data_IF_445080775927
#
_entry.id   IF_445080775927
#
_cell.length_a   1.000
_cell.length_b   1.000
_cell.length_c   1.000
_cell.angle_alpha   90.00
_cell.angle_beta   90.00
_cell.angle_gamma   90.00
#
_symmetry.space_group_name_H-M   'P 1'
#
loop_
_entity.id
_entity.type
_entity.pdbx_description
1 polymer ?
#
# COMPACT_ATOMS: atom_id res chain seq x y z
N UNK A 1 7.45 5.86 -2.23
CA UNK A 1 6.64 4.37 -2.70
C UNK A 1 7.86 3.73 -3.26
N UNK A 2 7.85 2.08 -3.12
CA UNK A 2 8.59 1.34 -3.49
C UNK A 2 7.48 0.10 -3.83
N UNK A 3 8.59 -0.81 -4.76
CA UNK A 3 7.63 -1.93 -5.64
C UNK A 3 8.24 -3.10 -5.50
N UNK A 4 8.01 -4.37 -5.12
CA UNK A 4 8.49 -5.74 -4.71
C UNK A 4 8.69 -6.11 -6.84
N UNK A 5 10.03 -6.79 -6.39
CA UNK A 5 10.16 -7.58 -7.25
C UNK A 5 10.44 -8.90 -7.35
N UNK A 6 9.74 -9.82 -8.12
CA UNK A 6 9.59 -11.30 -8.06
C UNK A 6 11.12 -12.16 -8.36
N UNK A 7 11.25 -13.28 -8.79
CA UNK A 7 12.92 -13.71 -9.37
C UNK A 7 12.76 -13.78 -10.39
N UNK A 8 11.79 -12.89 -11.19
CA UNK A 8 12.08 -12.22 -12.40
C UNK A 8 12.31 -11.05 -12.93
N UNK A 9 12.41 -10.11 -11.54
CA UNK A 9 12.43 -8.74 -11.89
C UNK A 9 11.32 -8.15 -12.40
N UNK A 10 10.05 -8.98 -12.69
CA UNK A 10 8.67 -8.65 -12.28
C UNK A 10 8.12 -7.75 -11.07
N UNK A 11 8.08 -7.05 -11.23
CA UNK A 11 7.00 -6.22 -10.12
C UNK A 11 5.56 -6.95 -10.17
N UNK A 12 4.85 -6.93 -8.70
CA UNK A 12 3.94 -7.49 -8.32
C UNK A 12 3.25 -6.77 -7.29
N UNK A 13 4.30 -6.09 -6.19
CA UNK A 13 3.12 -5.54 -5.28
C UNK A 13 3.77 -3.70 -5.12
N UNK A 14 3.23 -2.75 -4.12
CA UNK A 14 3.62 -1.69 -4.02
C UNK A 14 4.30 -2.03 -2.61
N UNK A 15 5.04 -1.22 -2.22
CA UNK A 15 5.63 -1.04 -0.79
C UNK A 15 5.56 0.32 0.14
N UNK A 16 5.98 1.05 1.50
CA UNK A 16 6.33 2.25 1.84
C UNK A 16 8.00 2.12 2.26
N UNK A 17 8.25 3.14 2.27
CA UNK A 17 9.59 3.17 2.75
C UNK A 17 9.04 4.12 4.07
N UNK A 18 9.99 3.18 5.29
CA UNK A 18 9.40 3.85 6.27
C UNK A 18 10.71 4.03 6.95
N UNK A 19 12.35 3.46 6.42
CA UNK A 19 13.41 4.34 6.89
C UNK A 19 14.89 3.55 6.20
N UNK A 20 15.81 3.86 6.20
CA UNK A 20 16.78 3.56 5.19
C UNK A 20 16.61 2.03 5.62
N UNK A 21 16.60 0.90 6.32
CA UNK A 21 16.45 -0.26 5.92
C UNK A 21 15.18 -0.58 6.14
N UNK A 22 13.79 -0.39 6.09
CA UNK A 22 12.77 -1.16 6.07
C UNK A 22 11.84 -0.44 4.99
N UNK A 23 11.12 -1.15 4.46
CA UNK A 23 9.96 -1.23 3.79
C UNK A 23 8.42 -2.14 4.45
N UNK A 24 7.43 -1.03 4.23
CA UNK A 24 6.11 -1.75 4.40
C UNK A 24 5.30 -1.91 3.79
N UNK A 25 4.88 -3.76 3.68
CA UNK A 25 3.73 -3.96 2.59
C UNK A 25 2.90 -4.76 3.24
N UNK A 26 1.94 -5.34 2.31
CA UNK A 26 1.07 -6.24 2.68
C UNK A 26 1.48 -7.63 2.68
N UNK A 27 0.91 -8.48 3.70
CA UNK A 27 1.36 -10.12 4.10
C UNK A 27 1.29 -10.86 3.08
N UNK A 28 0.01 -10.54 1.84
CA UNK A 28 -0.37 -11.27 1.04
C UNK A 28 0.66 -11.30 -0.01
N UNK A 29 0.83 -10.22 -0.12
CA UNK A 29 2.37 -10.18 -0.96
C UNK A 29 3.44 -11.16 -0.81
N UNK A 30 3.74 -11.52 0.39
CA UNK A 30 4.90 -12.29 0.59
C UNK A 30 5.13 -13.49 0.39
N UNK A 31 6.08 -14.37 -0.29
CA UNK A 31 5.92 -15.44 -0.24
C UNK A 31 7.29 -16.32 0.33
N UNK A 32 7.04 -16.51 1.26
CA UNK A 32 8.87 -16.89 1.77
C UNK A 32 9.37 -17.70 1.71
N UNK A 33 8.90 -18.66 0.40
CA UNK A 33 9.61 -19.72 -0.56
C UNK A 33 10.47 -19.23 -1.70
N UNK A 34 10.03 -17.73 -1.87
CA UNK A 34 10.90 -17.10 -2.97
C UNK A 34 11.43 -15.80 -2.66
N UNK A 35 12.30 -15.21 -3.93
CA UNK A 35 13.62 -14.41 -3.55
C UNK A 35 12.31 -13.03 -3.63
N UNK A 36 12.93 -11.94 -3.03
CA UNK A 36 12.73 -11.02 -3.02
C UNK A 36 13.57 -9.77 -3.05
N UNK A 37 13.26 -8.76 -4.14
CA UNK A 37 13.82 -7.42 -4.31
C UNK A 37 12.71 -6.42 -4.18
N UNK A 38 13.35 -5.35 -3.66
CA UNK A 38 12.75 -3.80 -3.69
C UNK A 38 13.34 -3.14 -4.59
N UNK A 39 12.69 -2.42 -5.05
CA UNK A 39 13.40 -1.34 -6.45
C UNK A 39 12.53 -0.18 -5.49
N UNK A 40 13.22 0.89 -5.40
CA UNK A 40 13.18 2.26 -5.30
C UNK A 40 13.35 3.19 -6.29
N UNK A 41 12.98 4.81 -6.18
CA UNK A 41 13.45 5.79 -7.22
C UNK A 41 12.55 5.42 -8.63
N UNK A 42 11.75 4.84 -8.64
CA UNK A 42 10.87 4.99 -9.74
C UNK A 42 9.95 5.42 -10.19
N UNK A 43 9.83 6.12 -11.06
CA UNK A 43 8.68 7.05 -11.30
C UNK A 43 7.88 6.62 -13.09
N UNK A 44 8.91 6.24 -13.28
CA UNK A 44 8.34 5.28 -15.05
C UNK A 44 9.09 4.05 -15.46
N UNK A 45 8.05 3.34 -15.53
CA UNK A 45 8.73 1.75 -15.86
C UNK A 45 10.13 1.95 -16.94
N UNK A 46 9.67 2.71 -18.07
CA UNK A 46 10.51 2.68 -19.26
C UNK A 46 12.19 3.42 -19.31
N UNK A 47 11.72 4.65 -18.27
CA UNK A 47 13.26 5.37 -17.82
C UNK A 47 14.00 4.93 -16.72
N UNK A 48 15.05 4.93 -16.77
CA UNK A 48 16.12 4.49 -15.96
C UNK A 48 16.52 5.84 -15.67
N UNK A 49 16.11 5.98 -14.09
CA UNK A 49 16.08 7.37 -13.66
C UNK A 49 17.58 7.20 -12.74
N UNK A 50 18.01 8.08 -12.18
CA UNK A 50 19.23 7.91 -11.59
C UNK A 50 19.67 7.94 -10.03
N UNK A 51 18.45 8.27 -9.71
CA UNK A 51 17.41 7.32 -8.28
C UNK A 51 17.22 6.01 -8.05
N UNK A 52 16.94 5.36 -9.41
CA UNK A 52 16.29 4.00 -9.67
C UNK A 52 17.62 3.37 -8.81
N UNK A 53 16.71 2.24 -8.04
CA UNK A 53 18.16 1.34 -7.20
C UNK A 53 17.22 -0.24 -6.92
N UNK A 54 17.76 -1.37 -7.42
CA UNK A 54 17.09 -2.41 -6.63
C UNK A 54 18.00 -3.06 -5.45
N UNK A 55 17.15 -3.16 -4.53
CA UNK A 55 17.88 -3.68 -3.50
C UNK A 55 17.16 -4.86 -2.70
N UNK A 56 18.63 -5.81 -2.48
CA UNK A 56 17.54 -7.10 -1.56
C UNK A 56 17.04 -7.47 -0.33
N UNK A 57 16.04 -8.28 -0.14
CA UNK A 57 15.36 -7.93 1.12
C UNK A 57 16.39 -9.04 2.23
N UNK A 58 16.94 -9.21 3.21
CA UNK A 58 17.27 -9.56 4.09
C UNK A 58 16.55 -10.80 5.03
N UNK A 59 15.40 -10.26 5.18
CA UNK A 59 14.24 -10.60 6.12
C UNK A 59 12.87 -10.30 5.89
N UNK A 60 11.71 -10.82 5.67
CA UNK A 60 10.76 -10.20 5.42
C UNK A 60 9.78 -11.10 6.70
N UNK A 61 9.35 -9.85 7.59
CA UNK A 61 8.24 -10.71 8.51
C UNK A 61 6.91 -10.04 8.67
N UNK A 62 5.79 -11.48 8.04
CA UNK A 62 4.93 -11.27 7.70
C UNK A 62 4.04 -10.96 9.39
N UNK A 63 2.58 -10.54 9.90
CA UNK A 63 2.44 -10.16 10.76
C UNK A 63 1.55 -11.87 11.40
N UNK A 64 1.67 -11.82 12.94
CA UNK A 64 1.67 -13.29 12.95
C UNK A 64 -0.28 -13.83 12.92
N UNK A 65 -0.79 -13.35 12.80
CA UNK A 65 -2.41 -13.13 12.92
C UNK A 65 -2.95 -12.93 11.67
N UNK A 66 -1.55 -12.63 10.89
CA UNK A 66 -2.55 -12.71 9.30
C UNK A 66 -3.22 -13.93 8.63
N UNK A 67 -4.39 -13.67 8.11
CA UNK A 67 -5.14 -14.68 7.80
C UNK A 67 -5.09 -14.91 6.45
N UNK A 68 -4.73 -15.62 5.14
CA UNK A 68 -5.04 -15.81 3.34
C UNK A 68 -6.25 -15.81 3.62
N UNK A 69 -7.44 -16.06 4.37
CA UNK A 69 -8.26 -16.47 3.21
C UNK A 69 -9.10 -14.76 3.71
N UNK A 70 -8.83 -14.39 5.10
CA UNK A 70 -10.03 -13.13 4.99
C UNK A 70 -9.26 -11.96 4.95
N UNK A 71 -8.13 -12.04 4.99
CA UNK A 71 -6.77 -11.09 4.61
C UNK A 71 -6.52 -10.27 5.77
N UNK A 72 -7.45 -10.27 6.87
CA UNK A 72 -7.70 -9.70 7.83
C UNK A 72 -5.58 -9.51 8.52
N UNK A 73 -5.23 -8.15 9.06
CA UNK A 73 -4.04 -8.33 9.44
C UNK A 73 -2.55 -8.16 8.57
N UNK A 74 -3.24 -8.09 7.25
CA UNK A 74 -2.99 -7.95 5.90
C UNK A 74 -1.51 -6.65 5.82
N UNK A 75 -0.45 -7.47 6.88
CA UNK A 75 0.83 -6.51 6.94
C UNK A 75 2.21 -7.19 6.88
N UNK A 76 3.11 -6.68 6.55
CA UNK A 76 4.36 -7.52 6.52
C UNK A 76 5.57 -5.92 6.15
N UNK A 77 6.77 -6.10 7.20
CA UNK A 77 7.68 -5.47 7.10
C UNK A 77 9.30 -6.42 6.67
N UNK A 78 9.69 -5.77 5.82
CA UNK A 78 10.99 -6.11 5.38
C UNK A 78 12.01 -5.43 5.40
N UNK A 79 13.28 -5.78 5.78
CA UNK A 79 14.16 -5.66 6.70
C UNK A 79 15.21 -5.31 4.87
N UNK A 80 15.82 -4.53 4.64
CA UNK A 80 16.55 -4.38 3.12
C UNK A 80 18.15 -5.26 3.85
N UNK A 81 19.35 -5.94 3.20
CA UNK A 81 20.32 -6.13 3.48
C UNK A 81 21.06 -4.72 3.26
N UNK A 82 21.08 -3.85 2.56
CA UNK A 82 21.92 -2.34 2.44
C UNK A 82 21.11 -1.64 2.49
N UNK A 83 21.50 -0.10 3.62
CA UNK A 83 20.27 1.00 3.72
C UNK A 83 20.10 1.57 2.12
N UNK A 84 19.05 2.02 1.82
CA UNK A 84 18.51 2.88 0.90
C UNK A 84 19.54 4.50 0.85
N UNK A 85 19.74 4.94 -0.13
CA UNK A 85 20.13 6.24 -0.65
C UNK A 85 19.11 7.33 -0.73
N UNK A 86 18.66 8.01 0.27
CA UNK A 86 17.06 8.78 0.00
C UNK A 86 17.48 10.11 -1.09
N UNK A 87 16.88 10.54 -1.81
CA UNK A 87 17.20 11.07 -2.72
C UNK A 87 15.79 11.96 -2.75
N UNK A 88 15.54 12.68 -3.86
CA UNK A 88 13.95 13.59 -4.33
C UNK A 88 13.04 12.63 -4.86
N UNK A 89 13.67 11.17 -4.87
CA UNK A 89 12.65 10.32 -5.60
C UNK A 89 12.54 9.43 -4.14
N UNK A 90 13.42 9.02 -3.53
CA UNK A 90 13.50 8.39 -2.50
C UNK A 90 13.14 8.94 -1.09
N UNK A 91 12.42 8.76 -0.66
CA UNK A 91 11.94 9.66 0.40
C UNK A 91 11.11 8.39 1.72
N UNK A 92 11.41 8.74 2.37
CA UNK A 92 10.61 7.43 3.89
C UNK A 92 9.07 8.36 3.93
N UNK A 93 7.67 7.31 4.03
CA UNK A 93 7.13 8.23 4.63
C UNK A 93 6.74 8.19 5.79
N UNK A 94 6.22 9.74 6.69
CA UNK A 94 6.40 9.65 8.14
C UNK A 94 5.24 8.62 8.56
N UNK A 95 5.61 7.88 10.05
CA UNK A 95 4.59 6.99 10.05
C UNK A 95 3.94 7.81 11.69
N UNK A 96 2.61 7.77 11.40
CA UNK A 96 1.33 8.83 12.78
C UNK A 96 1.99 7.96 14.41
N UNK A 97 1.57 8.87 15.30
CA UNK A 97 1.16 8.32 16.07
C UNK A 97 -0.33 7.66 15.96
N UNK A 98 -0.58 6.42 17.42
CA UNK A 98 -1.94 5.91 17.21
C UNK A 98 -2.96 6.88 17.30
N UNK A 99 -3.14 7.30 18.56
CA UNK A 99 -3.97 8.74 18.46
C UNK A 99 -4.13 9.69 17.57
N UNK A 100 -3.20 10.33 16.72
CA UNK A 100 -3.26 11.11 15.99
C UNK A 100 -3.63 10.30 14.90
N UNK A 101 -3.11 9.11 14.50
CA UNK A 101 -3.85 8.25 12.95
C UNK A 101 -5.75 8.26 13.21
N UNK A 102 -6.02 7.69 14.84
CA UNK A 102 -7.04 7.33 14.16
C UNK A 102 -8.35 8.58 15.18
N UNK A 103 -7.51 9.54 15.93
CA UNK A 103 -9.17 10.86 16.12
C UNK A 103 -8.46 11.62 14.86
N UNK A 104 -7.51 12.42 14.24
CA UNK A 104 -7.34 12.80 13.45
C UNK A 104 -7.00 13.04 11.85
N UNK A 105 -6.20 11.94 11.33
CA UNK A 105 -5.82 11.53 10.19
C UNK A 105 -7.00 10.82 9.37
N UNK A 106 -7.16 9.68 10.19
CA UNK A 106 -9.08 9.31 9.53
C UNK A 106 -9.95 9.71 9.75
N UNK A 107 -10.37 10.76 10.22
CA UNK A 107 -11.15 11.95 9.98
C UNK A 107 -11.26 13.09 9.10
N UNK A 108 -10.33 13.21 8.55
CA UNK A 108 -9.91 13.95 7.18
C UNK A 108 -11.19 13.06 5.67
N UNK A 109 -11.11 14.14 4.95
CA UNK A 109 -12.01 13.86 4.27
C UNK A 109 -11.72 12.76 3.07
N UNK A 110 -10.50 13.08 2.88
CA UNK A 110 -9.91 11.91 1.44
C UNK A 110 -8.45 11.58 2.30
N UNK A 111 -7.85 10.37 1.44
CA UNK A 111 -6.62 9.72 1.09
C UNK A 111 -5.55 10.19 0.14
N UNK A 112 -4.82 9.35 -0.34
CA UNK A 112 -4.33 9.21 -1.38
C UNK A 112 -3.61 7.69 -1.60
N UNK A 113 -3.58 7.43 -3.04
CA UNK A 113 -2.99 6.09 -3.04
C UNK A 113 -2.33 6.20 -4.28
N UNK A 114 -1.21 5.65 -4.06
CA UNK A 114 0.10 5.54 -5.28
C UNK A 114 0.37 4.32 -5.76
N UNK A 115 0.89 3.78 -7.19
CA UNK A 115 1.32 2.86 -7.50
C UNK A 115 1.19 2.63 -9.25
N UNK A 116 1.83 1.67 -9.14
CA UNK A 116 2.33 0.84 -10.88
C UNK A 116 0.95 0.07 -11.24
N UNK A 117 0.02 -0.15 -11.08
CA UNK A 117 -0.93 -1.24 -10.83
C UNK A 117 -2.00 -1.28 -12.19
N UNK A 118 -2.84 -1.56 -12.63
CA UNK A 118 -3.42 -1.70 -13.38
C UNK A 118 -4.45 -0.45 -13.68
N UNK A 119 -5.05 0.03 -14.97
CA UNK A 119 -5.58 1.33 -14.64
C UNK A 119 -7.18 1.08 -14.53
N UNK A 120 -7.63 -0.06 -15.11
CA UNK A 120 -8.93 -0.97 -14.81
C UNK A 120 -8.92 -2.11 -14.47
N UNK A 121 -9.83 -3.11 -13.63
CA UNK A 121 -9.89 -4.33 -13.75
C UNK A 121 -9.62 -5.08 -15.11
N UNK A 122 -8.90 -6.18 -14.63
CA UNK A 122 -7.81 -6.49 -16.23
C UNK A 122 -7.64 -5.73 -17.23
N UNK A 123 -7.45 -4.31 -16.89
CA UNK A 123 -6.83 -3.05 -17.62
C UNK A 123 -5.06 -3.78 -17.51
N UNK A 124 -4.30 -3.00 -18.61
CA UNK A 124 -2.77 -2.92 -18.82
C UNK A 124 -2.65 -2.00 -17.65
N UNK A 125 -1.22 -2.54 -17.40
CA UNK A 125 -0.23 -1.73 -16.53
C UNK A 125 -0.19 -0.47 -16.81
N UNK A 126 0.10 0.38 -15.56
CA UNK A 126 0.71 1.55 -16.37
C UNK A 126 2.09 1.60 -16.06
N UNK A 127 2.34 2.86 -17.13
CA UNK A 127 3.84 2.74 -17.30
C UNK A 127 4.59 4.11 -15.83
N UNK A 128 3.89 4.92 -15.55
CA UNK A 128 4.06 5.89 -14.58
C UNK A 128 3.08 5.69 -13.46
N UNK A 129 3.85 5.93 -12.51
CA UNK A 129 2.91 6.01 -11.48
C UNK A 129 2.08 6.87 -10.96
N UNK A 130 0.79 6.28 -10.63
CA UNK A 130 -0.54 6.87 -10.68
C UNK A 130 -0.57 7.28 -9.16
N UNK A 131 -1.36 8.54 -9.22
CA UNK A 131 -0.93 9.11 -7.67
C UNK A 131 -3.15 8.95 -7.48
N UNK A 132 -3.66 8.99 -7.14
CA UNK A 132 -4.85 8.94 -6.94
C UNK A 132 -5.56 9.53 -5.63
N UNK A 133 -6.00 10.78 -5.45
CA UNK A 133 -7.03 11.52 -4.07
C UNK A 133 -8.59 10.54 -3.76
N UNK A 134 -8.45 9.68 -3.03
CA UNK A 134 -10.20 9.05 -2.50
C UNK A 134 -10.35 9.48 -1.32
N UNK A 135 -11.64 9.18 -1.18
CA UNK A 135 -12.47 9.54 -0.04
C UNK A 135 -12.29 8.24 1.13
N UNK A 136 -12.34 8.90 2.12
CA UNK A 136 -12.62 7.58 3.37
C UNK A 136 -14.23 7.38 3.19
N UNK A 137 -14.58 6.12 3.51
CA UNK A 137 -15.54 5.78 3.64
C UNK A 137 -16.08 5.05 4.76
N UNK A 138 -17.47 5.72 5.41
CA UNK A 138 -17.62 5.41 6.78
C UNK A 138 -18.12 3.50 6.55
N UNK A 139 -17.51 2.84 7.73
CA UNK A 139 -17.25 1.22 7.67
C UNK A 139 -18.73 0.79 7.67
N UNK A 140 -19.85 1.44 8.10
CA UNK A 140 -21.07 0.25 7.56
C UNK A 140 -21.58 0.62 6.50
N UNK A 141 -21.26 1.77 6.19
CA UNK A 141 -21.43 1.35 4.57
C UNK A 141 -20.85 0.95 3.35
N UNK A 142 -19.18 0.86 4.11
CA UNK A 142 -18.50 -0.22 3.34
C UNK A 142 -18.94 -2.00 3.69
N UNK A 143 -19.22 -2.23 4.76
CA UNK A 143 -19.81 -3.86 5.31
C UNK A 143 -21.13 -3.81 4.15
N UNK A 144 -22.07 -2.91 3.86
CA UNK A 144 -23.06 -3.08 3.42
C UNK A 144 -22.84 -3.56 1.86
N UNK A 145 -21.81 -2.64 1.48
CA UNK A 145 -21.41 -2.40 -0.08
C UNK A 145 -20.55 -3.97 -0.49
N UNK A 146 -19.95 -4.49 0.33
CA UNK A 146 -19.02 -5.88 -0.02
C UNK A 146 -19.53 -6.85 0.71
N UNK A 147 -19.00 -8.10 0.16
CA UNK A 147 -19.93 -9.14 0.32
C UNK A 147 -19.16 -10.16 1.44
N UNK A 148 -17.72 -9.70 1.08
CA UNK A 148 -16.26 -10.15 2.16
C UNK A 148 -16.32 -9.16 3.52
N UNK A 149 -16.08 -10.36 5.00
CA UNK A 149 -16.03 -9.19 5.97
C UNK A 149 -14.86 -8.54 5.87
N UNK A 150 -15.43 -6.95 6.35
CA UNK A 150 -14.50 -6.13 6.70
C UNK A 150 -14.66 -5.90 8.40
N UNK A 151 -13.01 -6.31 8.92
CA UNK A 151 -12.76 -6.13 10.35
C UNK A 151 -12.47 -5.11 10.68
N UNK A 152 -12.41 -4.88 12.29
CA UNK A 152 -11.70 -3.75 13.20
C UNK A 152 -10.16 -3.53 12.22
N UNK A 153 -9.52 -4.26 11.43
CA UNK A 153 -8.15 -4.33 11.05
C UNK A 153 -8.26 -3.77 10.18
N UNK A 154 -9.49 -3.48 9.09
CA UNK A 154 -9.05 -2.66 7.95
C UNK A 154 -10.28 -1.21 7.97
N UNK A 155 -9.95 -0.39 6.83
CA UNK A 155 -11.32 0.43 6.59
C UNK A 155 -11.13 0.79 5.22
N UNK A 156 -12.12 1.51 4.28
CA UNK A 156 -12.47 1.29 3.36
C UNK A 156 -12.14 3.03 2.78
N UNK A 157 -11.71 3.24 1.38
CA UNK A 157 -11.80 3.97 1.31
C UNK A 157 -11.92 4.07 -0.24
N UNK A 158 -12.62 4.98 -1.63
CA UNK A 158 -12.83 5.32 -2.64
C UNK A 158 -14.51 5.86 -3.25
N UNK A 159 -14.37 5.80 -4.41
CA UNK A 159 -15.89 6.49 -5.05
C UNK A 159 -16.73 5.01 -5.08
N UNK A 160 -18.50 5.84 -4.86
CA UNK A 160 -18.99 4.31 -5.53
C UNK A 160 -19.27 4.59 -7.22
N UNK A 161 -18.74 5.40 -7.43
CA UNK A 161 -18.81 5.54 -9.01
C UNK A 161 -18.13 4.83 -9.79
N UNK A 162 -17.66 4.64 -10.91
CA UNK A 162 -16.77 3.70 -11.50
C UNK A 162 -15.98 4.49 -12.13
N UNK A 163 -14.56 3.83 -11.92
CA UNK A 163 -13.23 4.34 -12.86
C UNK A 163 -12.12 4.67 -11.93
N UNK A 164 -12.17 5.08 -10.14
CA UNK A 164 -11.19 5.25 -9.35
C UNK A 164 -11.09 4.78 -8.13
N UNK A 165 -10.15 3.68 -8.17
CA UNK A 165 -9.62 2.93 -7.19
C UNK A 165 -7.96 2.29 -7.45
N UNK A 166 -7.50 1.56 -6.15
CA UNK A 166 -6.38 1.16 -6.66
C UNK A 166 -6.32 -0.16 -6.53
N UNK A 167 -5.87 -0.87 -8.05
CA UNK A 167 -6.10 -2.19 -8.40
C UNK A 167 -4.72 -3.43 -8.57
N UNK A 168 -4.91 -3.96 -9.38
CA UNK A 168 -3.93 -5.30 -9.57
C UNK A 168 -2.39 -4.86 -9.67
N UNK A 169 -1.84 -5.44 -8.86
CA UNK A 169 -0.30 -4.60 -8.72
C UNK A 169 -0.39 -3.47 -8.06
N UNK A 170 -1.35 -2.98 -7.37
CA UNK A 170 -1.10 -1.72 -6.39
C UNK A 170 -1.07 -2.31 -4.85
N UNK A 171 -1.26 -3.50 -4.42
CA UNK A 171 -1.47 -4.41 -3.33
C UNK A 171 -0.26 -4.58 -2.38
N UNK A 172 0.01 -4.25 -1.33
CA UNK A 172 0.98 -3.81 -0.41
C UNK A 172 1.23 -2.03 -0.82
N UNK A 173 0.98 -1.14 -1.35
CA UNK A 173 1.21 0.08 -1.39
C UNK A 173 0.77 1.11 -0.69
N UNK A 174 1.01 2.24 -0.76
CA UNK A 174 0.61 3.05 0.60
C UNK A 174 -1.00 3.50 0.36
N UNK A 175 -1.30 3.69 1.29
CA UNK A 175 -2.19 4.78 1.81
C UNK A 175 -1.43 5.84 2.37
N UNK A 176 -1.87 7.16 2.35
CA UNK A 176 -1.24 8.31 3.12
C UNK A 176 -2.13 9.11 3.15
N UNK A 177 -2.28 9.97 4.42
CA UNK A 177 -3.16 11.33 4.74
C UNK A 177 -2.47 12.52 4.55
N UNK A 178 -2.76 13.66 4.45
CA UNK A 178 -2.01 14.78 4.63
C UNK A 178 -2.80 15.91 5.61
N UNK A 179 -2.03 16.32 6.71
CA UNK A 179 -2.47 17.22 7.43
C UNK A 179 -1.13 17.88 7.82
N UNK A 180 -1.73 19.62 7.67
CA UNK A 180 -0.52 20.65 7.76
C UNK A 180 0.68 20.52 6.92
N UNK A 181 0.55 19.58 5.33
CA UNK A 181 1.72 19.46 4.27
C UNK A 181 2.15 18.93 4.71
N UNK A 182 2.13 17.80 6.19
CA UNK A 182 2.93 16.61 6.03
C UNK A 182 1.92 15.23 5.32
N UNK A 183 2.75 14.26 4.86
CA UNK A 183 1.85 13.12 3.88
C UNK A 183 2.00 11.66 5.26
N UNK A 184 1.46 11.45 6.02
CA UNK A 184 1.51 10.13 7.15
C UNK A 184 0.67 9.30 6.60
N UNK A 185 1.50 7.63 7.20
CA UNK A 185 0.83 6.23 6.33
C UNK A 185 -0.18 6.03 7.04
N UNK A 186 -1.51 6.23 6.47
CA UNK A 186 -2.68 5.63 7.21
C UNK A 186 -3.22 4.02 7.06
N UNK A 187 -2.55 3.63 5.85
CA UNK A 187 -2.79 2.24 5.68
C UNK A 187 -1.50 1.44 4.35
N UNK A 188 -2.05 0.46 4.11
CA UNK A 188 -1.53 -0.39 2.88
C UNK A 188 -2.72 -0.99 2.18
N UNK A 189 -2.54 -0.88 1.03
CA UNK A 189 -3.73 -1.34 0.05
C UNK A 189 -3.47 -2.83 0.35
N UNK A 190 -4.99 -3.20 0.70
CA UNK A 190 -5.34 -5.03 0.63
C UNK A 190 -5.79 -5.66 -0.19
N UNK A 191 -7.24 -4.99 -0.23
CA UNK A 191 -7.89 -5.84 -1.47
C UNK A 191 -9.12 -5.07 -1.58
N UNK A 192 -10.13 -5.74 -2.70
CA UNK A 192 -10.95 -5.48 -3.66
C UNK A 192 -12.11 -6.47 -4.06
N UNK A 193 -13.11 -6.22 -4.28
CA UNK A 193 -14.20 -6.74 -4.88
C UNK A 193 -14.14 -6.26 -6.56
N UNK A 194 -12.85 -6.07 -6.95
CA UNK A 194 -12.65 -5.52 -8.31
C UNK A 194 -12.02 -4.12 -8.37
N UNK A 195 -11.87 -3.46 -8.99
CA UNK A 195 -11.20 -2.07 -9.23
C UNK A 195 -12.38 -1.43 -10.08
N UNK A 196 -12.69 -0.22 -8.73
CA UNK A 196 -13.50 1.07 -9.30
C UNK A 196 -14.31 0.42 -9.56
N UNK A 197 -15.41 -0.36 -9.40
CA UNK A 197 -16.23 -0.92 -9.87
C UNK A 197 -17.51 -0.32 -8.73
N UNK A 198 -18.70 0.09 -9.56
CA UNK A 198 -19.70 0.76 -9.25
C UNK A 198 -20.68 0.02 -7.80
N UNK A 199 -20.57 0.71 -6.75
CA UNK A 199 -20.75 0.39 -5.40
C UNK A 199 -19.96 -0.31 -4.65
N UNK A 200 -18.74 -0.51 -5.39
CA UNK A 200 -17.33 -1.25 -4.30
C UNK A 200 -16.59 -0.76 -4.30
N UNK A 201 -15.74 -0.41 -2.70
CA UNK A 201 -14.72 0.39 -2.23
C UNK A 201 -13.47 -0.59 -1.84
N UNK A 202 -12.19 0.10 -2.10
CA UNK A 202 -11.15 -0.20 -1.88
C UNK A 202 -10.72 -0.48 -0.56
N UNK A 203 -10.10 -1.95 0.11
CA UNK A 203 -10.15 -2.16 1.48
C UNK A 203 -8.83 -1.99 1.92
N UNK A 204 -8.32 -1.69 2.84
CA UNK A 204 -7.08 -1.15 2.92
C UNK A 204 -6.70 -1.82 4.66
N UNK A 205 -5.45 -2.22 4.88
CA UNK A 205 -5.31 -2.24 5.94
C UNK A 205 -4.76 -0.88 7.15
N UNK A 206 -5.81 -1.41 8.55
CA UNK A 206 -5.91 0.25 9.26
C UNK A 206 -4.44 0.16 10.17
N UNK A 207 -3.12 0.93 9.40
CA UNK A 207 -2.02 1.30 10.01
C UNK A 207 -1.87 1.19 11.33
N UNK A 208 -3.14 2.08 11.99
CA UNK A 208 -3.00 2.63 13.52
C UNK A 208 -3.57 1.55 14.00
N UNK A 209 -3.57 0.61 13.74
CA UNK A 209 -3.61 -0.92 14.75
C UNK A 209 -2.60 -1.34 14.69
N UNK A 210 -1.38 -1.41 13.81
CA UNK A 210 0.02 -2.20 14.29
C UNK A 210 0.84 -1.35 14.27
N UNK A 211 0.96 -0.21 14.25
CA UNK A 211 1.70 0.86 15.20
C UNK A 211 2.71 0.62 16.19
N UNK A 212 2.22 -0.48 17.41
CA UNK A 212 3.05 -1.01 18.23
C UNK A 212 4.09 -2.14 17.73
N UNK A 213 3.44 -2.67 16.64
CA UNK A 213 4.60 -4.08 16.16
C UNK A 213 5.29 -3.53 14.62
N UNK A 214 4.80 -2.14 14.08
CA UNK A 214 6.10 -1.93 13.01
C UNK A 214 7.25 -1.83 13.48
#
# INVERSE_FOLDING_TARGET
>A
QAVLLDEYDEWFCGGTILNEYFILSAAHCINPSKDLRVLVGMVDKEKKEPSRAVHKVEKAIIHPEFNRTTYDSDIAVLKLEEPLAFSDHVVPACLPEEDFANDILMNQTFGIVSGFGNMFERGRPVERMKVLQIPYVDKDTCKLALRNPVTENMFCAGYDKDGKDACQGDGGGPHVTQYNGTYFVTGIISWGEGCGNRGKYGVYTNLSKFLPWV
#
